data_IF_071741973272
#
_entry.id   IF_071741973272
#
_cell.length_a   1.000
_cell.length_b   1.000
_cell.length_c   1.000
_cell.angle_alpha   90.00
_cell.angle_beta   90.00
_cell.angle_gamma   90.00
#
_symmetry.space_group_name_H-M   'P 1'
#
loop_
_entity.id
_entity.type
_entity.pdbx_description
1 polymer ?
#
# COMPACT_ATOMS: atom_id res chain seq x y z
N UNK A 1 27.79 -18.91 4.36
CA UNK A 1 26.90 -18.26 4.82
C UNK A 1 25.26 -18.84 4.62
N UNK A 2 24.97 -19.38 5.99
CA UNK A 2 23.64 -20.25 5.57
C UNK A 2 22.32 -19.34 5.50
N UNK A 3 21.52 -19.66 5.05
CA UNK A 3 20.55 -19.23 5.02
C UNK A 3 19.60 -18.92 6.15
N UNK A 4 18.88 -18.28 6.71
CA UNK A 4 18.07 -17.71 8.04
C UNK A 4 17.05 -18.45 7.67
N UNK A 5 16.57 -19.30 6.63
CA UNK A 5 15.16 -20.37 6.37
C UNK A 5 15.78 -21.74 6.64
N UNK A 6 16.44 -21.95 7.63
CA UNK A 6 16.95 -23.47 7.89
C UNK A 6 15.47 -23.91 8.74
N UNK A 7 14.64 -25.07 8.09
CA UNK A 7 13.82 -26.28 8.81
C UNK A 7 14.20 -25.90 10.34
N UNK A 8 15.57 -26.07 10.59
CA UNK A 8 15.04 -25.96 12.42
C UNK A 8 14.46 -24.91 12.63
N UNK A 9 15.66 -23.72 12.26
CA UNK A 9 14.65 -22.31 13.01
C UNK A 9 12.98 -21.96 13.58
N UNK A 10 12.53 -22.94 11.97
CA UNK A 10 11.24 -22.76 12.11
C UNK A 10 10.22 -23.74 13.22
N UNK A 11 10.77 -24.61 13.51
CA UNK A 11 10.97 -25.97 14.76
C UNK A 11 10.98 -25.05 16.29
N UNK A 12 12.11 -24.23 16.05
CA UNK A 12 12.25 -24.04 17.49
C UNK A 12 11.42 -22.63 17.80
N UNK A 13 10.93 -21.69 16.66
CA UNK A 13 9.87 -20.82 16.92
C UNK A 13 8.31 -21.25 16.01
N UNK A 14 8.04 -21.89 16.51
CA UNK A 14 6.40 -22.67 16.33
C UNK A 14 5.51 -21.68 17.28
N UNK A 15 5.72 -20.38 17.13
CA UNK A 15 4.77 -19.53 17.90
C UNK A 15 3.20 -20.48 17.64
N UNK A 16 2.52 -20.70 18.88
CA UNK A 16 1.47 -21.15 18.93
C UNK A 16 0.18 -20.49 18.57
N UNK A 17 -0.30 -20.93 17.25
CA UNK A 17 -1.32 -20.23 16.42
C UNK A 17 -2.56 -20.20 17.09
N UNK A 18 -2.97 -20.33 17.90
CA UNK A 18 -4.63 -21.23 18.96
C UNK A 18 -4.13 -19.98 20.09
N UNK A 19 -4.10 -18.24 19.64
CA UNK A 19 -5.12 -17.62 20.57
C UNK A 19 -6.35 -17.64 19.77
N UNK A 20 -7.18 -18.13 20.44
CA UNK A 20 -8.99 -17.66 19.37
C UNK A 20 -8.99 -16.15 19.66
N UNK A 21 -8.67 -15.86 18.70
CA UNK A 21 -9.00 -13.79 18.35
C UNK A 21 -10.19 -13.37 18.42
N UNK A 22 -11.02 -13.20 19.70
CA UNK A 22 -11.71 -13.02 19.84
C UNK A 22 -12.07 -11.34 19.63
N UNK A 23 -12.27 -11.33 17.80
CA UNK A 23 -12.88 -9.75 17.74
C UNK A 23 -14.30 -9.66 18.65
N UNK A 24 -14.44 -8.93 19.41
CA UNK A 24 -15.59 -8.30 19.94
C UNK A 24 -16.22 -7.56 18.89
N UNK A 25 -17.73 -7.43 19.13
CA UNK A 25 -18.42 -7.05 17.99
C UNK A 25 -19.08 -5.45 18.55
N UNK A 26 -18.67 -4.52 17.85
CA UNK A 26 -19.26 -3.72 17.60
C UNK A 26 -20.04 -3.11 17.05
N UNK A 27 -21.07 -1.80 17.33
CA UNK A 27 -21.48 -1.21 16.40
C UNK A 27 -21.14 -0.50 15.09
N UNK A 28 -21.38 -0.37 13.95
CA UNK A 28 -20.48 0.42 12.81
C UNK A 28 -21.12 1.86 13.19
N UNK A 29 -20.36 2.96 13.39
CA UNK A 29 -20.42 4.53 13.63
C UNK A 29 -20.08 4.92 12.15
N UNK A 30 -20.99 5.34 11.92
CA UNK A 30 -21.49 6.20 10.29
C UNK A 30 -21.59 7.43 10.63
N UNK A 31 -21.06 8.49 10.09
CA UNK A 31 -21.16 9.71 9.73
C UNK A 31 -20.96 10.53 8.84
N UNK A 32 -21.75 11.22 8.38
CA UNK A 32 -21.83 12.35 7.24
C UNK A 32 -21.11 13.52 7.65
N UNK A 33 -19.93 14.05 7.18
CA UNK A 33 -18.97 15.27 6.90
C UNK A 33 -19.49 15.83 5.80
N UNK A 34 -19.69 17.18 6.07
CA UNK A 34 -20.23 17.98 4.58
C UNK A 34 -18.35 18.30 4.30
N UNK A 35 -18.30 18.22 3.23
CA UNK A 35 -16.49 18.57 2.06
C UNK A 35 -16.46 19.96 3.35
N UNK A 36 -15.01 19.87 3.70
CA UNK A 36 -14.15 21.28 4.22
C UNK A 36 -14.85 20.72 6.14
N UNK A 37 -15.68 20.33 6.53
CA UNK A 37 -16.00 20.11 7.60
C UNK A 37 -15.24 19.32 8.48
N UNK A 38 -15.86 20.06 10.11
CA UNK A 38 -15.12 18.79 10.82
C UNK A 38 -16.51 18.86 11.95
N UNK A 39 -15.65 17.11 12.44
CA UNK A 39 -17.06 16.67 13.44
C UNK A 39 -16.43 15.96 14.30
N UNK A 40 -16.89 16.18 15.67
CA UNK A 40 -16.49 15.24 16.86
C UNK A 40 -17.46 13.98 17.09
N UNK A 41 -16.72 12.96 16.83
CA UNK A 41 -17.37 11.02 16.90
C UNK A 41 -16.77 10.99 17.92
N UNK A 42 -17.73 10.48 18.80
CA UNK A 42 -17.47 9.49 20.38
C UNK A 42 -17.36 8.30 19.32
N UNK A 43 -16.49 7.48 20.36
CA UNK A 43 -16.00 5.86 19.86
C UNK A 43 -16.91 4.97 20.88
N UNK A 44 -16.83 4.08 20.55
CA UNK A 44 -17.54 2.46 21.63
C UNK A 44 -16.44 2.51 22.99
N UNK A 45 -15.57 2.79 23.14
CA UNK A 45 -14.78 3.33 24.45
C UNK A 45 -14.75 3.93 24.91
N UNK A 46 -15.96 5.31 24.61
CA UNK A 46 -16.00 7.19 25.40
C UNK A 46 -15.16 7.59 25.09
N UNK A 47 -14.00 7.40 24.13
CA UNK A 47 -13.02 8.29 23.71
C UNK A 47 -13.59 9.61 22.41
N UNK A 48 -12.73 10.36 22.18
CA UNK A 48 -13.36 11.31 21.07
C UNK A 48 -12.72 11.24 19.91
N UNK A 49 -13.11 11.12 18.50
CA UNK A 49 -12.06 11.49 17.55
C UNK A 49 -12.40 12.88 16.58
N UNK A 50 -11.82 13.63 16.42
CA UNK A 50 -12.30 15.19 15.74
C UNK A 50 -11.63 14.95 14.32
N UNK A 51 -12.64 14.81 13.37
CA UNK A 51 -12.50 14.58 11.45
C UNK A 51 -12.93 15.27 11.44
N UNK A 52 -11.80 15.98 10.65
CA UNK A 52 -11.82 16.73 9.47
C UNK A 52 -11.69 16.45 8.06
N UNK A 53 -12.76 16.53 7.71
CA UNK A 53 -12.67 16.24 5.69
C UNK A 53 -12.16 17.19 4.91
N UNK A 54 -11.50 16.94 3.60
CA UNK A 54 -10.88 17.94 3.13
C UNK A 54 -11.89 18.42 1.97
N UNK A 55 -11.50 19.88 1.75
CA UNK A 55 -12.30 20.67 1.14
C UNK A 55 -12.31 20.51 -0.09
N UNK A 56 -12.95 20.75 -1.21
CA UNK A 56 -13.47 20.14 -2.18
C UNK A 56 -11.98 20.72 -3.17
N UNK A 57 -11.83 21.99 -3.28
CA UNK A 57 -10.72 22.54 -4.07
C UNK A 57 -9.39 22.20 -3.53
N UNK A 58 -9.07 21.02 -2.72
CA UNK A 58 -8.01 20.58 -2.44
C UNK A 58 -7.19 19.65 -3.45
N UNK A 59 -5.68 20.47 -4.19
CA UNK A 59 -5.29 20.03 -4.73
C UNK A 59 -4.27 18.79 -4.32
N UNK A 60 -4.49 17.60 -4.41
CA UNK A 60 -3.96 16.48 -4.14
C UNK A 60 -2.21 16.12 -4.60
N UNK A 61 -1.89 17.04 -5.77
CA UNK A 61 -0.98 16.65 -6.57
C UNK A 61 0.28 17.44 -6.09
N UNK A 62 -0.06 18.24 -5.09
CA UNK A 62 1.48 19.59 -4.12
C UNK A 62 1.11 18.66 -2.54
N UNK A 63 2.82 18.10 -3.20
CA UNK A 63 3.54 17.42 -1.58
C UNK A 63 3.42 18.15 -0.45
N UNK A 64 3.78 19.45 -0.85
CA UNK A 64 3.94 20.38 0.39
C UNK A 64 2.37 21.04 0.86
N UNK A 65 1.62 21.51 0.11
CA UNK A 65 -0.01 21.27 0.87
C UNK A 65 -0.27 20.36 1.07
N UNK A 66 -0.27 19.09 1.28
CA UNK A 66 -0.92 17.69 1.65
C UNK A 66 0.17 17.80 2.86
N UNK A 67 1.40 17.76 3.40
CA UNK A 67 2.56 18.01 4.43
C UNK A 67 1.84 19.31 5.21
N UNK A 68 1.40 20.31 5.17
CA UNK A 68 1.33 21.33 5.38
C UNK A 68 -0.27 21.38 6.21
N UNK A 69 -1.55 20.67 5.15
CA UNK A 69 -2.45 20.23 5.52
C UNK A 69 -2.90 18.81 7.19
N UNK A 70 -1.53 18.01 6.80
CA UNK A 70 -1.44 17.13 8.13
C UNK A 70 -0.99 18.04 9.38
N UNK A 71 0.39 18.64 8.95
CA UNK A 71 0.89 19.49 9.99
C UNK A 71 -0.21 20.17 10.68
N UNK A 72 -1.00 21.29 10.18
CA UNK A 72 -2.08 21.78 10.91
C UNK A 72 -3.43 20.95 11.33
N UNK A 73 -3.33 19.71 10.76
CA UNK A 73 -4.81 19.14 11.54
C UNK A 73 -4.40 18.66 12.93
N UNK A 74 -2.89 18.17 12.69
CA UNK A 74 -2.61 17.19 13.96
C UNK A 74 -2.16 18.63 14.99
N UNK A 75 -1.47 19.72 14.89
CA UNK A 75 -1.42 20.68 15.81
C UNK A 75 -3.11 21.11 16.05
N UNK A 76 -4.28 20.37 15.50
CA UNK A 76 -5.82 20.95 15.60
C UNK A 76 -5.84 19.65 16.82
N UNK A 77 -4.92 18.54 16.58
CA UNK A 77 -5.97 17.33 17.29
C UNK A 77 -7.06 16.57 16.09
N UNK A 78 -6.93 16.98 15.14
CA UNK A 78 -7.95 16.63 14.13
C UNK A 78 -7.28 15.59 13.21
N UNK A 79 -8.18 14.48 12.52
CA UNK A 79 -7.83 13.61 12.07
C UNK A 79 -8.57 13.76 10.71
N UNK A 80 -7.59 14.28 9.52
CA UNK A 80 -7.75 14.51 7.97
C UNK A 80 -7.98 13.81 7.12
N UNK A 81 -9.05 13.39 6.68
CA UNK A 81 -9.57 12.17 5.62
C UNK A 81 -9.76 12.91 4.21
N UNK A 82 -9.75 12.01 3.19
CA UNK A 82 -9.96 12.27 1.95
C UNK A 82 -8.55 11.96 0.99
N UNK A 83 -8.56 12.23 0.03
CA UNK A 83 -7.47 12.08 -0.93
C UNK A 83 -6.16 12.93 -0.65
N UNK A 84 -5.19 12.83 0.37
CA UNK A 84 -4.28 13.75 0.94
C UNK A 84 -2.86 13.64 -0.19
N UNK A 85 -2.57 13.17 -0.86
CA UNK A 85 -1.91 13.05 -2.22
C UNK A 85 -1.45 12.18 -3.08
N UNK A 86 -1.39 12.15 -4.47
CA UNK A 86 -1.23 11.95 -5.64
C UNK A 86 0.40 12.07 -6.38
N UNK A 87 0.70 11.09 -6.63
CA UNK A 87 1.82 11.40 -7.93
C UNK A 87 1.12 10.87 -9.18
N UNK A 88 0.99 11.63 -10.10
CA UNK A 88 0.41 10.86 -10.87
C UNK A 88 1.38 10.77 -12.49
N UNK A 89 2.68 11.35 -12.03
CA UNK A 89 3.97 11.09 -13.03
C UNK A 89 5.36 10.18 -12.62
N UNK A 90 4.58 9.41 -11.31
CA UNK A 90 5.78 8.10 -11.09
C UNK A 90 5.10 7.39 -12.11
N UNK A 91 6.29 6.30 -12.65
CA UNK A 91 6.35 5.17 -13.53
C UNK A 91 5.36 4.51 -12.24
N UNK A 92 5.08 3.43 -12.65
CA UNK A 92 4.03 2.12 -12.32
C UNK A 92 5.18 1.10 -11.58
N UNK A 93 5.14 0.59 -10.91
CA UNK A 93 5.79 -0.81 -10.37
C UNK A 93 6.17 -1.47 -11.85
N UNK A 94 5.36 -2.05 -12.52
CA UNK A 94 5.20 -2.64 -13.30
C UNK A 94 6.19 -2.30 -14.75
N UNK A 95 5.98 -0.71 -15.03
CA UNK A 95 6.90 0.28 -15.61
C UNK A 95 8.48 0.04 -15.37
N UNK A 96 8.45 -0.21 -13.92
CA UNK A 96 9.97 0.03 -13.27
C UNK A 96 10.64 -0.90 -13.53
N UNK A 97 10.31 -1.89 -13.66
CA UNK A 97 10.53 -3.71 -13.90
C UNK A 97 10.77 -3.64 -15.53
N UNK A 98 10.25 -2.92 -16.00
CA UNK A 98 10.39 -3.25 -17.64
C UNK A 98 9.28 -4.38 -18.20
N UNK A 99 7.87 -5.19 -17.28
CA UNK A 99 7.25 -6.23 -17.33
C UNK A 99 6.53 -6.08 -18.74
N UNK A 100 6.84 -7.16 -19.53
CA UNK A 100 5.52 -7.33 -20.37
C UNK A 100 4.02 -6.71 -20.29
N UNK A 101 3.53 -6.26 -21.08
CA UNK A 101 1.88 -6.54 -21.13
C UNK A 101 1.24 -7.41 -20.90
N UNK A 102 1.55 -8.67 -21.22
CA UNK A 102 1.03 -9.84 -20.83
C UNK A 102 1.27 -10.49 -19.60
N UNK A 103 0.53 -10.69 -18.70
CA UNK A 103 0.70 -11.65 -17.38
C UNK A 103 1.77 -13.05 -17.64
N UNK A 104 2.68 -13.07 -16.79
CA UNK A 104 3.53 -14.10 -17.28
C UNK A 104 3.16 -15.39 -17.29
N UNK A 105 1.99 -15.91 -16.88
CA UNK A 105 1.25 -17.06 -16.40
C UNK A 105 0.35 -17.53 -17.69
N UNK A 106 0.15 -16.65 -18.82
CA UNK A 106 -0.70 -16.52 -20.19
C UNK A 106 0.31 -16.52 -21.19
N UNK A 107 1.58 -16.27 -21.34
CA UNK A 107 3.25 -16.44 -22.11
C UNK A 107 2.90 -17.55 -22.86
N UNK A 108 3.02 -17.41 -24.15
CA UNK A 108 3.18 -18.78 -24.91
C UNK A 108 4.78 -19.52 -24.74
N UNK A 109 4.91 -20.82 -24.88
CA UNK A 109 6.50 -21.66 -24.83
C UNK A 109 7.24 -20.28 -25.59
N UNK A 110 6.48 -20.53 -26.56
CA UNK A 110 8.01 -19.55 -27.49
C UNK A 110 8.53 -18.61 -27.13
N UNK A 111 7.80 -17.52 -26.29
CA UNK A 111 8.11 -16.11 -25.63
C UNK A 111 9.10 -16.69 -24.45
N UNK A 112 8.55 -17.72 -23.81
CA UNK A 112 9.26 -17.88 -22.30
C UNK A 112 10.47 -18.47 -22.44
N UNK A 113 10.50 -19.52 -23.60
CA UNK A 113 11.39 -20.26 -24.30
C UNK A 113 12.66 -20.29 -25.51
N UNK A 114 13.44 -19.07 -25.50
CA UNK A 114 14.36 -18.94 -26.49
C UNK A 114 14.65 -20.21 -27.46
N UNK A 115 14.48 -20.05 -29.05
CA UNK A 115 15.34 -21.50 -29.21
C UNK A 115 16.92 -21.00 -29.15
N UNK A 116 17.60 -22.70 -29.03
CA UNK A 116 19.21 -22.21 -29.18
C UNK A 116 19.64 -21.60 -30.07
N UNK A 117 19.78 -21.41 -31.08
CA UNK A 117 20.39 -20.31 -32.11
C UNK A 117 20.31 -18.78 -31.07
N UNK A 118 19.31 -18.08 -30.83
CA UNK A 118 19.31 -17.26 -30.01
C UNK A 118 20.10 -17.01 -28.75
N UNK A 119 20.47 -18.39 -28.09
CA UNK A 119 21.52 -18.17 -26.93
C UNK A 119 22.99 -18.58 -27.72
N UNK A 120 23.30 -19.16 -28.79
CA UNK A 120 24.50 -18.83 -29.45
C UNK A 120 24.87 -17.63 -30.26
N UNK A 121 23.67 -16.89 -30.61
CA UNK A 121 24.00 -15.37 -30.74
C UNK A 121 24.18 -14.84 -29.78
N UNK A 122 23.51 -14.82 -28.24
CA UNK A 122 24.14 -13.91 -27.51
C UNK A 122 25.42 -14.29 -26.58
N UNK A 123 25.99 -15.05 -27.07
CA UNK A 123 27.36 -15.88 -26.33
C UNK A 123 28.01 -15.49 -27.48
N UNK A 124 28.10 -15.51 -28.36
CA UNK A 124 28.90 -14.61 -29.59
C UNK A 124 29.68 -13.22 -29.50
N UNK A 125 27.61 -12.26 -29.32
CA UNK A 125 27.93 -10.84 -29.11
C UNK A 125 28.47 -10.74 -27.60
N UNK A 126 29.13 -11.20 -26.90
CA UNK A 126 29.49 -11.07 -25.38
C UNK A 126 30.98 -11.67 -25.73
N UNK A 127 31.27 -12.13 -26.71
CA UNK A 127 32.55 -12.68 -26.86
C UNK A 127 34.01 -11.31 -26.99
#
# INVERSE_FOLDING_TARGET
>A
MGSTKSYGYMKDHEEVLHELDFVPFFEDISVEIPEGGTMDVQMHDGSHLRIRKLERDFDPTDRLAALAALEEAEAKGEVLTGVLYVNTHKPTFIELLNLCDDPVATLPESKVRPPRAVLDQVMEELR
#
